data_IF_061125289787
#
_entry.id   IF_061125289787
#
_cell.length_a   1.000
_cell.length_b   1.000
_cell.length_c   1.000
_cell.angle_alpha   90.00
_cell.angle_beta   90.00
_cell.angle_gamma   90.00
#
_symmetry.space_group_name_H-M   'P 1'
#
loop_
_entity.id
_entity.type
_entity.pdbx_description
1 polymer ?
#
# COMPACT_ATOMS: atom_id res chain seq x y z
N UNK A 1 2.54 -5.75 8.87
CA UNK A 1 3.36 -5.30 8.42
C UNK A 1 4.26 -6.32 7.62
N UNK A 2 4.35 -7.41 6.98
CA UNK A 2 4.65 -9.01 6.88
C UNK A 2 5.89 -8.51 5.59
N UNK A 3 7.25 -8.76 6.20
CA UNK A 3 8.16 -8.55 5.11
C UNK A 3 8.90 -9.49 4.43
N UNK A 4 8.64 -10.71 5.20
CA UNK A 4 9.65 -11.72 5.14
C UNK A 4 9.33 -13.10 4.66
N UNK A 5 9.43 -13.94 4.01
CA UNK A 5 9.04 -15.17 3.74
C UNK A 5 9.00 -16.24 5.15
N UNK A 6 9.66 -15.92 6.03
CA UNK A 6 9.71 -16.95 7.63
C UNK A 6 8.56 -16.64 8.22
N UNK A 7 8.72 -15.12 8.39
CA UNK A 7 6.71 -14.93 8.81
C UNK A 7 5.82 -15.22 8.44
N UNK A 8 5.62 -15.27 6.64
CA UNK A 8 4.44 -15.64 5.83
C UNK A 8 4.58 -16.97 6.60
N UNK A 9 5.53 -17.83 6.19
CA UNK A 9 5.56 -19.56 6.58
C UNK A 9 4.55 -19.69 7.75
N UNK A 10 4.83 -18.77 8.98
CA UNK A 10 4.41 -18.80 10.12
C UNK A 10 2.70 -18.67 10.37
N UNK A 11 2.58 -17.72 9.33
CA UNK A 11 0.62 -17.62 8.94
C UNK A 11 0.05 -17.99 8.41
N UNK A 12 0.76 -19.22 7.28
CA UNK A 12 0.63 -19.78 6.53
C UNK A 12 0.18 -21.28 7.74
N UNK A 13 1.54 -21.82 8.49
CA UNK A 13 1.14 -22.84 9.53
C UNK A 13 -0.02 -22.67 10.61
N UNK A 14 -0.63 -21.60 10.81
CA UNK A 14 -1.39 -20.81 11.79
C UNK A 14 -2.74 -21.24 11.07
N UNK A 15 -2.70 -20.88 9.67
CA UNK A 15 -4.02 -20.71 9.34
C UNK A 15 -4.10 -22.53 8.92
N UNK A 16 -3.43 -23.50 8.26
CA UNK A 16 -3.43 -24.60 8.10
C UNK A 16 -3.72 -25.47 9.27
N UNK A 17 -3.71 -25.06 10.39
CA UNK A 17 -4.21 -25.31 11.96
C UNK A 17 -5.69 -25.12 12.26
N UNK A 18 -6.75 -24.62 10.95
CA UNK A 18 -7.57 -23.64 11.42
C UNK A 18 -7.71 -22.40 12.32
N UNK A 19 -6.37 -21.96 12.66
CA UNK A 19 -6.44 -20.74 13.49
C UNK A 19 -6.52 -19.35 12.82
N UNK A 20 -7.56 -18.63 12.98
CA UNK A 20 -7.69 -17.29 12.35
C UNK A 20 -7.20 -16.14 12.49
N UNK A 21 -5.84 -16.84 11.88
CA UNK A 21 -4.20 -15.96 11.42
C UNK A 21 -4.72 -15.13 10.53
N UNK A 22 -4.50 -13.89 10.58
CA UNK A 22 -4.65 -13.20 8.82
C UNK A 22 -3.55 -11.73 9.18
N UNK A 23 -3.19 -11.35 8.26
CA UNK A 23 -1.41 -10.83 7.77
C UNK A 23 -1.92 -9.60 6.57
N UNK A 24 -1.37 -8.69 6.44
CA UNK A 24 -1.03 -7.60 5.99
C UNK A 24 0.37 -7.95 5.35
N UNK A 25 0.83 -6.55 4.02
CA UNK A 25 2.10 -6.33 3.74
C UNK A 25 1.96 -5.30 3.29
N UNK A 26 3.21 -4.78 2.82
CA UNK A 26 3.14 -3.18 2.28
C UNK A 26 3.89 -2.94 1.32
N UNK A 27 3.25 -2.06 0.58
CA UNK A 27 4.70 -1.88 -1.48
C UNK A 27 5.68 -1.64 -0.81
N UNK A 28 6.12 -1.60 0.40
CA UNK A 28 7.89 -1.21 0.19
C UNK A 28 8.53 -2.96 -0.01
N UNK A 29 7.55 -3.91 0.84
CA UNK A 29 8.31 -5.11 0.70
C UNK A 29 8.16 -6.08 -0.45
N UNK A 30 7.21 -5.16 -1.56
CA UNK A 30 7.03 -6.08 -2.47
C UNK A 30 8.01 -5.52 -3.91
N UNK A 31 8.57 -4.10 -4.14
CA UNK A 31 9.09 -3.44 -4.75
C UNK A 31 10.24 -3.21 -4.48
N UNK A 32 10.58 -2.69 -3.03
CA UNK A 32 11.91 -2.42 -2.69
C UNK A 32 13.11 -3.83 -2.23
N UNK A 33 14.47 -3.62 -2.13
CA UNK A 33 15.22 -4.69 -1.25
C UNK A 33 15.92 -4.46 -0.67
N UNK A 34 17.06 -4.85 -0.01
CA UNK A 34 17.74 -4.77 0.37
C UNK A 34 19.24 -5.02 -0.59
N UNK A 35 19.12 -5.31 -1.48
CA UNK A 35 19.51 -5.79 -2.82
C UNK A 35 20.01 -4.54 -3.75
N UNK A 36 18.49 -4.06 -3.91
CA UNK A 36 18.95 -3.06 -5.01
C UNK A 36 18.66 -1.18 -4.40
N UNK A 37 17.94 -1.31 -3.38
CA UNK A 37 17.81 -0.08 -2.70
C UNK A 37 18.55 0.20 -1.47
N UNK A 38 19.11 -0.19 -0.57
CA UNK A 38 20.32 -0.22 0.20
C UNK A 38 21.77 0.05 -0.18
N UNK A 39 22.63 0.70 0.39
CA UNK A 39 24.40 0.88 -0.17
C UNK A 39 24.44 1.66 -1.38
N UNK A 40 23.37 2.47 -1.49
CA UNK A 40 23.50 3.66 -2.60
C UNK A 40 24.22 4.99 -1.66
N UNK A 41 24.97 5.62 -2.71
CA UNK A 41 26.17 6.51 -2.39
C UNK A 41 25.61 7.76 -1.58
N UNK A 42 26.25 8.29 -0.66
CA UNK A 42 26.13 9.32 0.20
C UNK A 42 25.18 8.58 0.92
N UNK A 43 24.03 9.38 1.70
CA UNK A 43 22.94 9.39 2.78
C UNK A 43 21.80 8.81 1.67
N UNK A 44 21.88 8.35 0.87
CA UNK A 44 20.25 8.07 0.23
C UNK A 44 19.58 6.99 0.74
N UNK A 45 19.76 5.62 1.29
CA UNK A 45 19.48 5.13 2.44
C UNK A 45 18.68 5.00 3.21
N UNK A 46 19.49 6.20 4.10
CA UNK A 46 17.89 6.99 4.38
C UNK A 46 16.57 7.28 4.52
N UNK A 47 16.65 7.26 3.12
CA UNK A 47 15.35 6.84 2.58
C UNK A 47 14.27 6.09 2.65
N UNK A 48 14.66 4.77 2.79
CA UNK A 48 14.29 3.17 2.96
C UNK A 48 14.55 2.88 4.71
N UNK A 49 15.09 3.90 5.24
CA UNK A 49 14.97 3.26 6.68
C UNK A 49 13.51 3.50 7.79
N UNK A 50 13.29 1.92 7.62
CA UNK A 50 11.60 2.28 8.53
C UNK A 50 11.53 0.56 8.96
N UNK A 51 10.72 0.23 9.59
CA UNK A 51 10.19 -1.07 10.89
C UNK A 51 8.86 -1.42 10.51
N UNK A 52 8.94 -2.86 9.84
CA UNK A 52 10.15 -3.43 9.30
C UNK A 52 10.93 -3.17 8.65
N UNK A 53 12.36 -3.82 8.48
CA UNK A 53 12.90 -3.56 7.68
C UNK A 53 13.05 -4.25 6.27
N UNK A 54 13.40 -3.64 4.78
CA UNK A 54 13.64 -4.37 4.01
C UNK A 54 14.50 -5.79 4.31
N UNK A 55 14.09 -6.63 3.19
CA UNK A 55 14.51 -7.75 2.99
C UNK A 55 15.44 -8.19 2.12
N UNK A 56 16.21 -9.07 1.60
CA UNK A 56 16.61 -9.23 0.20
C UNK A 56 15.74 -9.46 -0.95
N UNK A 57 16.09 -9.80 -1.75
CA UNK A 57 14.69 -9.47 -2.90
C UNK A 57 14.71 -10.82 -3.49
N UNK A 58 14.72 -11.68 -3.28
CA UNK A 58 14.15 -13.17 -3.52
C UNK A 58 12.43 -13.04 -2.16
N UNK A 59 12.55 -12.53 -1.18
CA UNK A 59 11.24 -12.53 -0.47
C UNK A 59 10.08 -12.12 -1.41
N UNK A 60 10.38 -11.04 -2.43
CA UNK A 60 9.38 -10.50 -2.64
C UNK A 60 8.50 -11.50 -3.48
N UNK A 61 9.18 -12.47 -4.08
CA UNK A 61 8.36 -13.15 -4.99
C UNK A 61 7.42 -14.35 -4.08
N UNK A 62 7.95 -14.75 -2.65
CA UNK A 62 7.10 -15.05 -1.89
C UNK A 62 5.76 -14.41 -1.04
N UNK A 63 6.30 -12.88 -0.60
CA UNK A 63 5.00 -12.26 -0.78
C UNK A 63 4.08 -12.36 -1.62
N UNK A 64 4.36 -11.94 -2.84
CA UNK A 64 3.63 -11.93 -4.18
C UNK A 64 2.91 -13.47 -4.26
N UNK A 65 3.47 -14.82 -4.01
CA UNK A 65 2.60 -15.93 -4.20
C UNK A 65 1.91 -15.88 -2.94
N UNK A 66 2.32 -15.31 -1.41
CA UNK A 66 1.09 -14.71 -0.32
C UNK A 66 -0.34 -14.43 -0.71
N UNK A 67 0.06 -13.38 -1.47
CA UNK A 67 -0.86 -12.51 -1.96
C UNK A 67 -1.69 -13.31 -2.36
N UNK A 68 -1.55 -13.96 -3.95
CA UNK A 68 -2.69 -14.85 -4.34
C UNK A 68 -2.98 -16.31 -3.80
N UNK A 69 -2.32 -16.71 -3.16
CA UNK A 69 -2.99 -17.89 -2.14
C UNK A 69 -3.77 -17.51 -1.39
N UNK A 70 -4.13 -16.03 -0.90
CA UNK A 70 -4.65 -15.69 0.38
C UNK A 70 -3.84 -15.63 1.89
N UNK A 71 -2.96 -16.20 1.88
CA UNK A 71 -2.21 -16.40 3.13
C UNK A 71 -1.90 -14.99 3.34
N UNK A 72 -1.78 -14.04 2.63
CA UNK A 72 -1.77 -12.66 3.00
C UNK A 72 -3.24 -11.85 2.28
N UNK A 73 -3.77 -11.40 3.18
CA UNK A 73 -5.55 -10.96 3.09
C UNK A 73 -5.58 -9.41 2.41
N UNK A 74 -4.50 -8.11 2.98
CA UNK A 74 -4.76 -6.58 2.80
C UNK A 74 -3.06 -6.61 2.32
N UNK A 75 -3.61 -5.47 1.80
CA UNK A 75 -1.89 -4.69 1.58
C UNK A 75 -2.10 -3.37 2.12
N UNK A 76 -1.42 -2.91 3.50
CA UNK A 76 -1.72 -1.15 4.14
C UNK A 76 -0.13 -0.65 3.33
N UNK A 77 0.07 0.90 3.78
CA UNK A 77 1.01 1.05 3.36
C UNK A 77 2.17 1.65 4.16
N UNK A 78 2.10 1.36 6.10
CA UNK A 78 2.59 1.63 6.87
C UNK A 78 3.07 3.11 6.23
N UNK A 79 2.42 4.04 6.04
CA UNK A 79 2.45 5.77 5.86
C UNK A 79 2.77 6.64 6.86
N UNK A 80 4.15 6.54 7.14
CA UNK A 80 4.69 7.36 8.47
C UNK A 80 5.58 8.19 7.49
N UNK A 81 5.56 9.62 6.96
CA UNK A 81 6.44 10.20 6.22
C UNK A 81 7.05 10.86 6.97
N UNK A 82 8.60 11.42 6.50
CA UNK A 82 9.46 12.60 6.68
C UNK A 82 9.99 12.84 5.29
N UNK A 83 10.68 14.15 5.60
CA UNK A 83 11.17 14.72 4.51
C UNK A 83 12.27 14.27 4.97
N UNK A 84 13.27 13.96 4.01
CA UNK A 84 14.92 13.62 3.57
C UNK A 84 15.55 14.87 4.18
N UNK A 85 15.32 15.74 3.12
CA UNK A 85 15.82 17.18 3.99
C UNK A 85 15.36 17.61 5.61
N UNK A 86 16.68 17.72 6.30
CA UNK A 86 16.44 18.00 7.56
C UNK A 86 16.22 17.26 8.42
N UNK A 87 14.98 16.56 8.04
CA UNK A 87 14.48 15.27 9.07
C UNK A 87 15.27 14.17 9.04
N UNK A 88 15.66 13.21 7.74
CA UNK A 88 16.17 12.05 7.93
C UNK A 88 17.66 12.41 7.71
N UNK A 89 18.11 13.73 7.36
CA UNK A 89 19.63 14.01 7.60
C UNK A 89 19.61 14.25 9.02
N UNK A 90 19.09 14.26 10.03
CA UNK A 90 19.76 13.89 11.45
C UNK A 90 20.11 13.02 11.44
N UNK A 91 20.45 11.83 11.02
CA UNK A 91 21.24 11.09 10.91
C UNK A 91 22.33 10.70 10.32
N UNK A 92 22.90 12.15 9.81
CA UNK A 92 24.25 12.15 8.94
C UNK A 92 25.27 11.95 10.50
N UNK A 93 26.04 10.98 10.48
CA UNK A 93 27.11 11.11 11.75
C UNK A 93 26.34 10.00 12.60
N UNK A 94 25.08 9.71 12.79
CA UNK A 94 24.45 8.89 13.42
C UNK A 94 23.19 8.51 13.31
N UNK A 95 23.56 7.35 12.62
CA UNK A 95 22.30 6.38 11.98
C UNK A 95 20.99 6.05 12.92
N UNK A 96 21.29 6.16 14.60
CA UNK A 96 19.93 5.81 15.70
C UNK A 96 19.01 7.21 15.57
N UNK A 97 20.04 7.95 15.12
CA UNK A 97 18.81 9.18 14.63
C UNK A 97 17.91 9.85 13.27
N UNK A 98 18.24 8.53 12.38
CA UNK A 98 17.38 8.47 10.58
C UNK A 98 15.69 8.47 11.91
N UNK A 99 14.77 9.40 11.60
CA UNK A 99 13.43 9.05 11.46
C UNK A 99 12.77 7.88 10.87
N UNK A 100 12.48 6.58 11.44
CA UNK A 100 11.97 5.71 11.17
C UNK A 100 10.35 5.74 9.87
N UNK A 101 10.53 5.55 8.94
CA UNK A 101 9.36 5.22 8.32
C UNK A 101 9.46 6.40 6.61
N UNK A 102 8.32 6.16 6.28
CA UNK A 102 8.92 6.14 4.62
C UNK A 102 7.45 6.70 3.61
N UNK A 103 7.27 7.87 2.82
CA UNK A 103 5.80 8.17 2.25
C UNK A 103 5.88 7.12 0.97
N UNK A 104 4.50 6.47 1.32
CA UNK A 104 3.97 5.15 0.04
C UNK A 104 2.55 5.77 0.44
N UNK A 105 1.64 6.21 0.74
CA UNK A 105 0.25 6.35 0.71
C UNK A 105 -0.37 6.20 -0.67
N UNK A 106 0.19 7.23 -1.32
CA UNK A 106 -0.78 7.58 -2.52
C UNK A 106 -0.78 6.63 -3.80
N UNK A 107 0.74 5.85 -3.50
CA UNK A 107 1.27 4.87 -5.03
C UNK A 107 0.56 3.52 -4.84
N UNK A 108 -0.09 3.11 -3.46
CA UNK A 108 -0.17 1.76 -3.26
C UNK A 108 -1.04 1.28 -4.55
N UNK A 109 -2.35 1.66 -4.94
CA UNK A 109 -3.08 1.31 -5.23
C UNK A 109 -2.35 1.11 -7.14
N UNK A 110 -1.66 2.11 -7.55
CA UNK A 110 -0.92 2.46 -9.01
C UNK A 110 0.10 0.80 -8.76
N UNK A 111 0.82 0.88 -7.91
CA UNK A 111 1.99 -0.10 -7.37
C UNK A 111 1.56 -1.54 -7.92
N UNK A 112 0.24 -1.69 -7.09
CA UNK A 112 -0.28 -3.05 -6.96
C UNK A 112 -0.98 -3.59 -8.10
N UNK A 113 -1.33 -2.76 -8.75
CA UNK A 113 -1.72 -2.52 -10.09
C UNK A 113 -0.53 -3.06 -10.83
N UNK A 114 0.55 -1.75 -11.23
CA UNK A 114 1.28 -2.35 -11.97
C UNK A 114 1.84 -3.70 -11.79
N UNK A 115 2.78 -3.94 -10.68
CA UNK A 115 3.58 -4.88 -10.37
C UNK A 115 2.86 -6.24 -10.51
N UNK A 116 0.93 -5.89 -9.56
CA UNK A 116 0.74 -7.19 -9.67
C UNK A 116 -0.26 -7.90 -10.44
N UNK A 117 -1.04 -6.82 -11.05
CA UNK A 117 -2.14 -7.37 -12.15
C UNK A 117 -1.56 -7.11 -13.69
N UNK A 118 -0.69 -6.19 -13.70
CA UNK A 118 -0.31 -5.97 -15.59
C UNK A 118 0.78 -6.89 -16.01
N UNK A 119 1.55 -7.70 -14.73
CA UNK A 119 2.80 -8.54 -14.68
C UNK A 119 2.17 -10.00 -14.27
N UNK A 120 0.56 -10.24 -14.17
CA UNK A 120 0.38 -11.29 -14.29
C UNK A 120 0.06 -12.13 -12.74
N UNK A 121 0.83 -11.54 -11.62
CA UNK A 121 0.77 -12.13 -10.22
C UNK A 121 -0.01 -12.57 -9.65
N UNK A 122 -1.03 -11.78 -9.72
CA UNK A 122 -2.47 -11.93 -9.10
C UNK A 122 -3.70 -11.45 -10.31
N UNK A 123 -4.62 -11.58 -9.99
CA UNK A 123 -6.06 -11.01 -10.80
C UNK A 123 -6.37 -10.06 -10.75
N UNK A 124 -7.38 -9.35 -11.51
CA UNK A 124 -8.01 -7.73 -11.44
C UNK A 124 -8.71 -7.95 -9.91
N UNK A 125 -9.55 -9.15 -9.88
CA UNK A 125 -10.42 -9.51 -8.77
C UNK A 125 -9.67 -9.17 -7.06
N UNK A 126 -8.40 -9.83 -7.57
CA UNK A 126 -7.41 -10.12 -6.29
C UNK A 126 -7.12 -8.64 -5.83
N UNK A 127 -6.68 -8.29 -6.87
CA UNK A 127 -5.99 -6.72 -6.42
C UNK A 127 -7.31 -5.63 -5.89
N UNK A 128 -8.37 -6.04 -6.38
CA UNK A 128 -9.67 -5.16 -5.81
C UNK A 128 -9.56 -5.83 -4.49
N UNK A 129 -9.92 -7.20 -4.09
CA UNK A 129 -9.98 -7.49 -3.14
C UNK A 129 -9.16 -7.45 -1.59
N UNK A 130 -7.69 -7.44 -1.92
CA UNK A 130 -6.84 -7.03 -1.26
C UNK A 130 -6.53 -5.92 -0.91
N UNK A 131 -7.03 -4.79 -1.46
CA UNK A 131 -6.88 -3.00 -1.50
C UNK A 131 -8.19 -2.64 -0.76
N UNK A 132 -9.31 -3.25 -0.88
CA UNK A 132 -10.80 -2.48 -0.70
C UNK A 132 -11.74 -3.56 0.08
N UNK A 133 -11.80 -4.92 -0.40
CA UNK A 133 -12.76 -5.64 0.17
C UNK A 133 -12.66 -6.22 1.34
N UNK A 134 -11.28 -6.90 1.47
CA UNK A 134 -10.56 -7.50 2.52
C UNK A 134 -10.43 -6.66 3.51
N UNK A 135 -10.09 -5.15 3.42
CA UNK A 135 -10.32 -4.60 4.66
C UNK A 135 -11.35 -3.61 5.25
N UNK A 136 -12.29 -3.53 4.11
CA UNK A 136 -13.87 -3.53 4.42
C UNK A 136 -14.09 -4.67 5.88
N UNK A 137 -13.90 -5.67 5.08
CA UNK A 137 -14.23 -7.01 6.08
C UNK A 137 -13.45 -7.32 7.25
N UNK A 138 -12.16 -7.15 7.16
CA UNK A 138 -11.68 -6.99 8.66
C UNK A 138 -11.82 -5.70 9.99
N UNK A 139 -12.14 -4.88 9.22
CA UNK A 139 -12.27 -3.68 10.47
C UNK A 139 -13.46 -3.17 10.32
N UNK A 140 -14.72 -4.03 9.76
CA UNK A 140 -16.15 -4.15 10.12
C UNK A 140 -16.98 -3.37 9.81
N UNK A 141 -16.75 -2.62 8.36
CA UNK A 141 -16.86 -1.82 7.26
C UNK A 141 -17.94 -2.31 6.36
N UNK A 142 -17.75 -3.49 5.95
CA UNK A 142 -18.47 -4.00 4.68
C UNK A 142 -19.87 -4.36 5.34
N UNK A 143 -20.83 -4.32 4.50
CA UNK A 143 -20.84 -3.94 3.03
C UNK A 143 -21.11 -2.58 2.87
N UNK A 144 -21.20 -1.58 3.70
CA UNK A 144 -21.12 -0.13 3.69
C UNK A 144 -19.89 -0.16 2.82
N UNK A 145 -18.85 -0.12 2.70
CA UNK A 145 -17.90 -0.31 2.06
C UNK A 145 -16.68 -1.61 1.52
N UNK A 146 -16.58 -1.42 0.70
CA UNK A 146 -15.77 -2.51 -0.58
C UNK A 146 -15.96 -3.18 -1.24
N UNK A 147 -17.52 -2.74 -1.39
CA UNK A 147 -17.87 -3.47 -2.62
C UNK A 147 -19.02 -1.95 -3.21
N UNK A 148 -19.22 -2.38 -4.72
CA UNK A 148 -20.53 -1.24 -5.16
C UNK A 148 -21.92 -2.43 -5.26
N UNK A 149 -22.74 -1.38 -4.56
CA UNK A 149 -23.76 -2.24 -4.52
C UNK A 149 -24.75 -1.27 -3.82
N UNK A 150 -26.11 -1.69 -4.33
CA UNK A 150 -27.39 -1.08 -3.55
C UNK A 150 -27.41 -0.66 -2.05
N UNK A 151 -26.89 0.13 -1.49
CA UNK A 151 -26.87 0.94 0.11
C UNK A 151 -25.54 0.63 0.37
N UNK A 152 -24.88 0.69 -0.35
CA UNK A 152 -22.83 1.24 0.38
C UNK A 152 -22.88 2.35 -0.04
N UNK A 153 -21.82 2.69 0.57
CA UNK A 153 -21.41 4.58 0.07
C UNK A 153 -20.87 4.51 -1.50
N UNK A 154 -21.03 5.16 -2.06
CA UNK A 154 -20.32 5.78 -3.33
C UNK A 154 -18.84 6.00 -3.42
N UNK A 155 -18.30 5.41 -2.96
CA UNK A 155 -16.57 5.31 -3.00
C UNK A 155 -16.67 4.93 -4.07
N UNK A 156 -16.07 5.17 -5.06
CA UNK A 156 -16.16 4.86 -6.31
C UNK A 156 -14.84 5.41 -7.23
N UNK A 157 -13.69 4.85 -7.85
CA UNK A 157 -12.87 4.76 -8.67
C UNK A 157 -13.03 4.50 -10.17
N UNK A 158 -12.91 5.03 -10.91
CA UNK A 158 -12.65 5.36 -12.21
C UNK A 158 -11.31 5.20 -12.97
N UNK A 159 -10.78 3.99 -13.24
CA UNK A 159 -9.33 3.73 -13.73
C UNK A 159 -8.97 3.44 -14.79
N UNK A 160 -8.17 3.75 -14.74
CA UNK A 160 -7.45 4.08 -16.74
C UNK A 160 -6.37 2.65 -16.77
N UNK A 161 -6.65 1.74 -17.31
CA UNK A 161 -5.39 0.51 -17.09
C UNK A 161 -4.45 0.67 -18.33
N UNK A 162 -4.15 1.79 -18.82
CA UNK A 162 -2.95 1.87 -19.94
C UNK A 162 -2.13 3.12 -19.62
N UNK A 163 -2.80 3.89 -18.79
CA UNK A 163 -2.30 5.30 -18.66
C UNK A 163 -0.73 4.68 -17.87
N UNK A 164 0.35 5.30 -18.16
CA UNK A 164 2.16 5.36 -18.10
C UNK A 164 2.11 6.33 -17.53
N UNK A 165 3.18 6.59 -16.20
CA UNK A 165 3.77 7.50 -15.79
C UNK A 165 4.94 7.29 -15.05
N UNK A 166 6.02 8.02 -14.18
CA UNK A 166 7.08 7.76 -13.47
C UNK A 166 6.34 8.04 -12.30
N UNK A 167 6.90 7.39 -11.29
CA UNK A 167 6.56 7.96 -10.01
C UNK A 167 7.67 9.18 -9.65
N UNK A 168 7.06 10.47 -9.13
CA UNK A 168 8.26 11.13 -8.24
C UNK A 168 7.60 11.81 -7.40
N UNK A 169 8.82 12.52 -6.59
CA UNK A 169 7.90 13.63 -5.48
C UNK A 169 8.15 14.89 -6.14
N UNK A 170 8.31 15.16 -7.55
CA UNK A 170 7.98 16.75 -7.85
C UNK A 170 6.22 15.94 -8.46
N UNK A 171 5.74 15.71 -8.54
CA UNK A 171 4.27 15.04 -9.12
C UNK A 171 3.27 14.25 -8.37
N UNK A 172 3.95 14.16 -6.93
CA UNK A 172 2.74 13.33 -6.06
C UNK A 172 2.23 14.44 -5.06
N UNK A 173 1.07 14.29 -4.48
CA UNK A 173 0.05 15.28 -3.55
C UNK A 173 0.79 15.33 -2.34
N UNK A 174 1.99 14.21 -1.89
CA UNK A 174 2.10 14.18 -0.24
C UNK A 174 3.47 15.11 -0.10
N UNK A 175 3.25 15.87 1.46
CA UNK A 175 4.07 16.81 1.79
C UNK A 175 5.31 16.35 2.14
N UNK A 176 6.10 15.24 1.23
CA UNK A 176 7.49 15.05 1.24
C UNK A 176 8.51 15.30 0.19
N UNK A 177 9.97 15.58 0.70
CA UNK A 177 10.75 16.13 -0.80
C UNK A 177 11.63 15.09 -0.98
N UNK A 178 10.71 13.65 -0.74
CA UNK A 178 11.13 12.39 -1.81
C UNK A 178 10.39 11.37 -2.09
N UNK A 179 10.05 10.09 -2.60
CA UNK A 179 9.56 9.42 -2.86
C UNK A 179 10.49 8.13 -2.35
N UNK A 180 9.77 7.05 -2.13
CA UNK A 180 11.00 5.75 -2.10
C UNK A 180 10.43 5.32 -3.29
N UNK A 181 9.64 5.02 -4.27
CA UNK A 181 9.63 4.57 -5.39
C UNK A 181 9.91 5.41 -6.34
N UNK A 182 10.89 6.46 -6.32
CA UNK A 182 11.75 7.63 -6.98
C UNK A 182 11.81 6.90 -8.83
N UNK A 183 11.73 7.54 -9.40
CA UNK A 183 12.12 6.81 -11.22
C UNK A 183 11.11 5.54 -11.33
N UNK A 184 10.44 5.32 -10.52
CA UNK A 184 9.57 3.62 -10.80
C UNK A 184 8.63 4.15 -11.91
N UNK A 185 8.95 3.64 -13.45
CA UNK A 185 8.00 3.32 -14.53
C UNK A 185 6.59 2.41 -13.84
N UNK A 186 4.93 2.85 -14.19
CA UNK A 186 4.28 1.91 -13.77
C UNK A 186 3.08 2.22 -14.55
N UNK A 187 2.23 1.57 -14.39
CA UNK A 187 1.06 1.80 -15.71
C UNK A 187 0.03 1.35 -14.90
N UNK A 188 -1.74 2.56 -15.07
CA UNK A 188 -2.40 2.16 -14.62
C UNK A 188 -2.73 3.32 -13.66
N UNK A 189 -3.74 4.10 -13.57
CA UNK A 189 -3.67 5.31 -12.88
C UNK A 189 -5.48 5.53 -12.95
N UNK A 190 -5.18 5.94 -11.44
CA UNK A 190 -7.09 6.82 -11.15
C UNK A 190 -7.36 8.28 -11.75
N UNK A 191 -8.42 8.06 -12.58
CA UNK A 191 -8.90 9.01 -13.37
C UNK A 191 -10.00 10.15 -12.75
N UNK A 192 -11.02 9.51 -12.08
CA UNK A 192 -11.44 9.97 -10.88
C UNK A 192 -11.81 9.08 -9.93
N UNK A 193 -11.76 9.85 -8.72
CA UNK A 193 -12.16 9.37 -7.71
C UNK A 193 -13.45 9.98 -7.21
N UNK A 194 -14.24 9.47 -6.49
CA UNK A 194 -15.33 9.54 -5.72
C UNK A 194 -15.67 9.25 -4.45
N UNK A 195 -15.89 10.21 -3.05
CA UNK A 195 -16.38 9.65 -2.19
C UNK A 195 -17.87 10.33 -1.52
N UNK A 196 -18.51 9.38 -1.52
CA UNK A 196 -19.79 9.60 -1.26
C UNK A 196 -20.55 9.98 -2.19
N UNK A 197 -20.50 9.75 -3.44
CA UNK A 197 -21.20 10.57 -4.33
C UNK A 197 -20.19 11.92 -4.87
N UNK A 198 -19.46 12.21 -4.54
CA UNK A 198 -18.94 13.25 -4.24
C UNK A 198 -17.77 13.19 -5.17
N UNK A 199 -17.10 13.91 -6.60
CA UNK A 199 -15.99 13.95 -7.42
C UNK A 199 -14.99 14.63 -6.43
N UNK A 200 -13.86 13.88 -5.43
CA UNK A 200 -12.61 14.12 -5.22
C UNK A 200 -11.67 14.30 -5.51
N UNK A 201 -11.05 13.85 -6.70
CA UNK A 201 -10.01 14.04 -7.81
C UNK A 201 -11.14 13.69 -8.78
N UNK A 202 -10.02 14.58 -9.81
CA UNK A 202 -10.37 14.17 -11.43
C UNK A 202 -8.63 14.61 -12.35
N UNK A 203 -8.41 14.14 -13.17
CA UNK A 203 -7.61 14.51 -13.79
C UNK A 203 -6.03 14.77 -13.24
N UNK A 204 -6.21 14.73 -12.16
CA UNK A 204 -4.78 14.21 -11.03
C UNK A 204 -4.92 15.50 -9.94
N UNK A 205 -6.45 16.35 -9.94
CA UNK A 205 -6.63 17.62 -9.52
C UNK A 205 -7.46 17.11 -8.58
N UNK A 206 -7.12 17.85 -7.11
CA UNK A 206 -8.07 17.83 -6.24
C UNK A 206 -9.05 18.00 -5.78
N UNK A 207 -10.08 18.39 -5.29
CA UNK A 207 -11.85 19.00 -5.27
C UNK A 207 -12.25 18.75 -4.14
N UNK A 208 -11.86 18.27 -3.00
CA UNK A 208 -11.90 17.74 -1.63
C UNK A 208 -12.12 18.95 -1.01
N UNK A 209 -12.72 19.40 -0.03
CA UNK A 209 -13.19 20.66 0.96
C UNK A 209 -13.26 19.94 2.45
N UNK A 210 -12.71 21.14 2.54
CA UNK A 210 -12.07 20.41 4.40
C UNK A 210 -13.33 20.19 5.25
N UNK A 211 -13.47 19.30 6.07
CA UNK A 211 -14.22 19.33 7.27
C UNK A 211 -15.64 18.23 6.46
N UNK A 212 -15.25 17.46 5.28
CA UNK A 212 -16.39 16.44 4.30
C UNK A 212 -16.31 15.12 5.31
N UNK A 213 -15.29 14.92 5.91
CA UNK A 213 -14.82 13.58 6.49
C UNK A 213 -16.19 13.16 7.64
N UNK A 214 -16.51 12.14 7.35
CA UNK A 214 -17.38 11.41 8.85
C UNK A 214 -17.07 10.41 9.45
N UNK A 215 -17.04 10.68 10.82
CA UNK A 215 -16.79 9.23 11.37
C UNK A 215 -17.70 8.22 11.07
N UNK A 216 -16.90 6.90 11.14
CA UNK A 216 -17.97 5.42 10.67
C UNK A 216 -17.72 4.41 11.76
N UNK A 217 -19.01 4.55 12.47
CA UNK A 217 -18.84 3.37 13.21
C UNK A 217 -18.58 1.90 13.04
N UNK A 218 -17.54 1.16 13.41
CA UNK A 218 -17.39 0.21 12.56
C UNK A 218 -18.08 -1.18 13.19
N UNK A 219 -19.07 -2.41 13.03
CA UNK A 219 -18.98 -3.20 13.31
C UNK A 219 -17.95 -4.53 14.06
N UNK A 220 -18.22 -4.92 14.46
CA UNK A 220 -17.07 -6.46 14.63
C UNK A 220 -16.70 -7.18 13.50
N UNK A 221 -15.57 -7.50 13.81
CA UNK A 221 -15.18 -8.65 12.67
C UNK A 221 -15.50 -9.87 12.87
N UNK A 222 -15.28 -10.80 11.23
CA UNK A 222 -15.92 -12.02 11.47
C UNK A 222 -17.26 -11.85 10.90
N UNK A 223 -18.10 -11.73 11.03
CA UNK A 223 -19.41 -11.88 10.15
C UNK A 223 -19.35 -11.73 8.92
N UNK A 224 -18.38 -11.14 8.29
CA UNK A 224 -18.25 -11.14 6.77
C UNK A 224 -16.39 -12.29 6.45
N UNK A 225 -16.09 -12.91 6.90
CA UNK A 225 -15.45 -14.05 6.83
C UNK A 225 -15.90 -15.36 6.80
N UNK A 226 -17.15 -15.24 7.36
CA UNK A 226 -17.92 -16.83 7.06
C UNK A 226 -18.54 -17.07 5.93
#
# INVERSE_FOLDING_TARGET
HLSSNDALEKVAEARDKGLPAYAETCPQYLFLSIDDDMNKPGFEDAKVVFTPPLREKWHQNKLWAGLKKNTLQIVSTDHCPFCFKEQKELGIGDFTKIPNGGPGIEHRMQLLFSGGFSEGRITLNRWIEICCTNPAKMFGLYPRKGTISIGSDADIVIWDPNKEYTISAHTHHMCTDYSMFEGKKIKGNAETVMSRGEVIVKDNKFFGKPGRGKFIKRDSYGTAWQ
#
